data_IF_423395225836
#
_entry.id   IF_423395225836
#
_cell.length_a   1.000
_cell.length_b   1.000
_cell.length_c   1.000
_cell.angle_alpha   90.00
_cell.angle_beta   90.00
_cell.angle_gamma   90.00
#
_symmetry.space_group_name_H-M   'P 1'
#
loop_
_entity.id
_entity.type
_entity.pdbx_description
1 polymer ?
#
# COMPACT_ATOMS: atom_id res chain seq x y z
N UNK A 1 14.37 7.32 -25.85
CA UNK A 1 15.20 7.44 -24.66
C UNK A 1 15.76 6.65 -23.42
N UNK A 2 16.49 5.97 -23.49
CA UNK A 2 16.38 5.05 -21.81
C UNK A 2 16.34 6.69 -20.47
N UNK A 3 15.16 6.36 -19.74
CA UNK A 3 15.09 6.54 -18.59
C UNK A 3 15.19 6.23 -17.65
N UNK A 4 15.70 6.81 -16.47
CA UNK A 4 15.89 6.24 -15.14
C UNK A 4 15.62 6.48 -13.95
N UNK A 5 14.99 4.87 -13.01
CA UNK A 5 14.01 5.73 -12.05
C UNK A 5 15.47 6.20 -10.84
N UNK A 6 15.76 7.54 -10.89
CA UNK A 6 16.79 7.60 -10.30
C UNK A 6 16.60 7.59 -8.32
N UNK A 7 15.42 8.28 -8.50
CA UNK A 7 15.31 8.90 -7.23
C UNK A 7 13.48 8.32 -7.03
N UNK A 8 13.54 8.23 -5.96
CA UNK A 8 11.58 7.93 -5.29
C UNK A 8 11.77 8.68 -4.11
N UNK A 9 10.27 9.51 -4.36
CA UNK A 9 9.84 10.23 -2.92
C UNK A 9 9.41 9.13 -1.66
N UNK A 10 9.99 9.06 -1.23
CA UNK A 10 9.74 8.12 0.34
C UNK A 10 8.18 8.33 0.76
N UNK A 11 8.39 9.22 1.26
CA UNK A 11 6.80 10.16 2.00
C UNK A 11 5.47 9.92 1.28
N UNK A 12 5.25 10.84 -0.34
CA UNK A 12 4.92 10.92 -0.91
C UNK A 12 4.20 9.38 -1.29
N UNK A 13 5.57 8.82 -1.83
CA UNK A 13 4.79 7.39 -2.73
C UNK A 13 4.32 6.44 -1.62
N UNK A 14 5.15 6.52 -0.16
CA UNK A 14 4.73 5.68 0.59
C UNK A 14 3.30 5.82 1.16
N UNK A 15 2.74 7.04 1.28
CA UNK A 15 1.87 7.54 1.46
C UNK A 15 0.49 7.43 0.65
N UNK A 16 1.05 7.00 -0.86
CA UNK A 16 -0.10 6.85 -1.98
C UNK A 16 -0.17 5.28 -2.40
N UNK A 17 0.91 4.58 -2.20
CA UNK A 17 0.18 3.06 -1.81
C UNK A 17 -0.04 2.72 -1.04
N UNK A 18 -0.17 3.10 0.36
CA UNK A 18 -0.48 2.80 1.53
C UNK A 18 -2.05 2.74 1.39
N UNK A 19 -2.55 4.14 0.80
CA UNK A 19 -4.16 4.67 0.51
C UNK A 19 -4.73 3.47 -0.91
N UNK A 20 -3.79 3.05 -1.53
CA UNK A 20 -4.37 2.12 -2.64
C UNK A 20 -4.60 0.92 -2.17
N UNK A 21 -3.59 0.42 -1.42
CA UNK A 21 -3.38 -0.74 -0.13
C UNK A 21 -5.08 -0.79 0.56
N UNK A 22 -4.73 0.53 1.15
CA UNK A 22 -5.97 0.16 2.15
C UNK A 22 -8.09 0.09 1.32
N UNK A 23 -7.69 1.02 0.87
CA UNK A 23 -9.08 0.97 -0.68
C UNK A 23 -9.49 -0.58 -0.79
N UNK A 24 -8.54 -1.46 -1.21
CA UNK A 24 -8.65 -3.24 -1.16
C UNK A 24 -8.47 -4.02 0.04
N UNK A 25 -8.12 -3.58 1.00
CA UNK A 25 -8.00 -4.10 2.39
C UNK A 25 -9.29 -3.76 3.00
N UNK A 26 -9.84 -3.16 3.12
CA UNK A 26 -11.13 -2.65 3.45
C UNK A 26 -12.75 -3.56 2.80
N UNK A 27 -12.58 -3.68 1.64
CA UNK A 27 -13.79 -4.77 1.16
C UNK A 27 -13.29 -5.95 1.55
N UNK A 28 -11.70 -6.21 2.11
CA UNK A 28 -11.85 -7.91 2.38
C UNK A 28 -11.81 -8.30 3.87
N UNK A 29 -11.60 -7.26 4.79
CA UNK A 29 -11.69 -7.00 6.46
C UNK A 29 -13.92 -7.14 6.26
N UNK A 30 -14.09 -6.22 5.64
CA UNK A 30 -16.20 -6.70 5.90
C UNK A 30 -16.33 -8.03 5.08
N UNK A 31 -15.69 -8.62 4.16
CA UNK A 31 -15.84 -9.88 3.99
C UNK A 31 -15.86 -10.88 4.96
N UNK A 32 -14.68 -11.13 5.91
CA UNK A 32 -13.76 -11.36 7.35
C UNK A 32 -15.39 -11.23 8.27
N UNK A 33 -15.49 -10.27 8.13
CA UNK A 33 -16.75 -9.61 9.35
C UNK A 33 -17.78 -10.59 8.66
N UNK A 34 -18.32 -10.87 7.50
CA UNK A 34 -19.90 -11.13 7.02
C UNK A 34 -19.83 -12.69 7.63
N UNK A 35 -18.13 -12.99 7.26
CA UNK A 35 -17.78 -14.76 7.55
C UNK A 35 -17.95 -15.07 8.92
N UNK A 36 -17.41 -14.04 9.69
CA UNK A 36 -17.73 -14.06 10.97
C UNK A 36 -18.67 -14.34 11.99
N UNK A 37 -19.64 -13.21 11.35
CA UNK A 37 -21.34 -13.03 11.88
C UNK A 37 -21.78 -14.49 11.07
N UNK A 38 -22.07 -14.97 10.55
CA UNK A 38 -22.51 -16.27 9.84
C UNK A 38 -22.35 -17.13 10.47
N UNK A 39 -20.73 -17.47 10.99
CA UNK A 39 -20.46 -18.69 11.62
C UNK A 39 -20.81 -18.17 13.11
N UNK A 40 -20.72 -17.09 13.92
CA UNK A 40 -20.81 -17.21 15.67
C UNK A 40 -22.66 -16.99 15.66
N UNK A 41 -23.15 -16.15 14.72
CA UNK A 41 -23.91 -15.99 14.48
C UNK A 41 -24.50 -14.61 15.38
N UNK A 42 -23.62 -14.36 16.09
CA UNK A 42 -23.44 -12.83 17.30
C UNK A 42 -21.88 -12.53 16.77
N UNK A 43 -22.08 -11.38 16.70
CA UNK A 43 -20.91 -10.29 17.36
C UNK A 43 -20.74 -9.28 18.00
N UNK A 44 -20.02 -9.04 19.00
CA UNK A 44 -20.01 -7.65 20.19
C UNK A 44 -19.62 -6.46 18.94
N UNK A 45 -20.90 -5.57 18.73
CA UNK A 45 -20.47 -4.36 18.18
C UNK A 45 -19.08 -3.47 18.41
N UNK A 46 -18.88 -3.43 20.05
CA UNK A 46 -17.68 -2.95 20.42
C UNK A 46 -16.01 -4.22 19.83
N UNK A 47 -16.86 -5.26 19.69
CA UNK A 47 -15.06 -6.01 19.40
C UNK A 47 -14.84 -6.18 18.04
N UNK A 48 -15.76 -5.77 17.37
CA UNK A 48 -16.18 -5.40 15.54
C UNK A 48 -15.24 -3.96 15.64
N UNK A 49 -15.37 -3.05 16.20
CA UNK A 49 -14.95 -1.95 16.27
C UNK A 49 -13.82 -1.51 16.48
N UNK A 50 -13.16 -2.89 17.54
CA UNK A 50 -12.28 -2.06 18.57
C UNK A 50 -11.05 -3.02 17.56
N UNK A 51 -11.45 -4.72 17.79
CA UNK A 51 -10.15 -5.44 16.65
C UNK A 51 -9.86 -4.65 15.57
N UNK A 52 -11.24 -4.40 14.75
CA UNK A 52 -11.03 -3.62 13.57
C UNK A 52 -10.30 -2.20 12.99
N UNK A 53 -10.62 -1.19 13.72
CA UNK A 53 -9.35 -0.37 13.86
C UNK A 53 -8.13 -0.16 14.00
N UNK A 54 -8.40 -1.13 15.09
CA UNK A 54 -6.94 -1.24 15.61
C UNK A 54 -5.80 -1.92 14.66
N UNK A 55 -6.92 -2.76 14.07
CA UNK A 55 -5.93 -4.00 12.69
C UNK A 55 -6.20 -3.27 11.68
N UNK A 56 -6.32 -2.38 11.05
CA UNK A 56 -6.46 -1.68 10.07
C UNK A 56 -5.89 -0.45 10.22
N UNK A 57 -5.78 -0.16 11.22
CA UNK A 57 -4.82 1.13 11.57
C UNK A 57 -3.29 0.72 11.73
N UNK A 58 -3.06 -0.30 12.70
CA UNK A 58 -2.11 -1.53 12.61
C UNK A 58 -1.08 -1.26 11.13
N UNK A 59 -2.30 -2.21 10.18
CA UNK A 59 -1.53 -2.38 8.80
C UNK A 59 -1.30 -1.33 8.09
N UNK A 60 -2.08 -0.03 8.41
CA UNK A 60 -1.60 1.20 7.75
C UNK A 60 -0.54 1.70 8.18
N UNK A 61 0.00 1.78 9.55
CA UNK A 61 1.00 2.31 10.07
C UNK A 61 2.44 1.36 9.62
N UNK A 62 2.12 -0.01 9.82
CA UNK A 62 2.88 -1.01 9.28
C UNK A 62 3.29 -0.82 8.23
N UNK A 63 2.08 -0.76 7.16
CA UNK A 63 2.72 -1.07 5.47
C UNK A 63 2.96 0.22 5.30
N UNK A 64 2.94 1.53 6.25
CA UNK A 64 3.61 3.29 5.51
C UNK A 64 5.03 2.61 5.94
N UNK A 65 5.15 2.23 6.93
CA UNK A 65 6.85 2.59 7.71
C UNK A 65 7.38 1.30 6.93
N UNK A 66 7.02 -0.07 6.54
CA UNK A 66 7.51 -0.90 5.53
C UNK A 66 7.66 -0.29 4.09
N UNK A 67 6.61 0.71 3.55
CA UNK A 67 7.20 1.15 2.04
C UNK A 67 8.41 2.51 1.88
N UNK A 68 8.01 3.01 3.38
CA UNK A 68 8.92 3.98 3.34
C UNK A 68 10.40 3.82 3.61
N UNK A 69 10.78 2.80 4.19
CA UNK A 69 11.65 2.06 4.35
C UNK A 69 12.29 1.70 2.82
N UNK A 70 11.40 0.98 2.32
CA UNK A 70 11.43 0.12 0.95
C UNK A 70 11.77 1.53 -0.06
N UNK A 71 11.08 2.58 -0.19
CA UNK A 71 11.74 3.68 -1.05
C UNK A 71 13.10 4.30 -0.68
N UNK A 72 13.59 4.26 0.98
CA UNK A 72 15.07 4.45 1.37
C UNK A 72 15.92 3.72 0.55
N UNK A 73 15.59 2.32 1.11
CA UNK A 73 16.62 1.31 0.53
C UNK A 73 16.79 1.43 -1.03
N UNK A 74 15.43 1.59 -1.63
CA UNK A 74 16.39 1.72 -3.00
C UNK A 74 16.90 3.08 -3.26
N UNK A 75 16.83 4.05 -3.11
CA UNK A 75 17.15 5.61 -3.41
C UNK A 75 18.55 5.01 -2.91
N UNK A 76 18.61 4.16 -1.88
CA UNK A 76 20.36 4.27 -1.38
C UNK A 76 21.03 3.13 -2.06
N UNK A 77 20.16 2.32 -2.61
CA UNK A 77 21.10 1.55 -4.05
C UNK A 77 21.11 2.58 -5.04
N UNK A 78 19.97 2.86 -5.47
CA UNK A 78 19.88 3.89 -6.54
C UNK A 78 21.54 4.91 -6.96
N UNK A 79 21.58 5.23 -5.75
CA UNK A 79 22.59 6.38 -5.66
C UNK A 79 24.32 5.51 -6.01
N UNK A 80 24.45 4.01 -5.42
CA UNK A 80 25.64 3.35 -5.24
C UNK A 80 25.70 2.97 -6.84
N UNK A 81 24.44 1.78 -7.55
CA UNK A 81 24.53 1.23 -8.34
C UNK A 81 23.79 1.44 -9.76
N UNK A 82 23.02 3.01 -9.76
CA UNK A 82 22.51 2.75 -10.73
C UNK A 82 20.80 2.83 -10.84
N UNK A 83 20.21 3.02 -10.81
CA UNK A 83 18.67 3.32 -10.72
C UNK A 83 17.86 2.07 -11.84
N UNK A 84 16.53 2.00 -11.71
CA UNK A 84 15.84 0.68 -12.49
C UNK A 84 15.62 1.63 -13.78
N UNK A 85 16.31 1.32 -14.84
CA UNK A 85 16.02 2.17 -15.77
C UNK A 85 14.84 1.67 -17.27
N UNK A 86 13.96 2.44 -17.56
CA UNK A 86 12.37 2.71 -18.02
C UNK A 86 12.45 2.71 -19.43
N UNK A 87 12.08 2.06 -20.46
CA UNK A 87 12.06 2.63 -21.62
C UNK A 87 10.19 2.51 -21.61
N UNK A 88 10.31 3.89 -22.23
CA UNK A 88 9.11 4.68 -22.62
C UNK A 88 8.79 4.16 -23.56
N UNK A 89 7.29 4.14 -23.96
CA UNK A 89 6.78 4.15 -25.39
C UNK A 89 6.01 5.36 -25.47
N UNK A 90 5.90 6.05 -26.79
CA UNK A 90 4.36 7.16 -26.91
C UNK A 90 3.54 6.57 -26.92
N UNK A 91 2.90 6.93 -26.14
CA UNK A 91 0.91 6.61 -25.71
C UNK A 91 0.24 7.28 -27.87
N UNK A 92 0.04 6.16 -28.52
CA UNK A 92 -0.87 6.67 -29.34
C UNK A 92 -1.80 7.84 -29.19
N UNK A 93 -1.58 9.23 -29.88
CA UNK A 93 -2.42 10.16 -30.59
C UNK A 93 -3.37 9.88 -30.39
N UNK A 94 -4.52 10.36 -29.26
CA UNK A 94 -6.44 10.14 -29.74
C UNK A 94 -6.29 10.90 -30.63
N UNK A 95 -6.65 10.28 -31.68
CA UNK A 95 -7.30 10.98 -33.07
C UNK A 95 -8.51 11.49 -32.84
#
# INVERSE_FOLDING_TARGET
MKKQISYIAPGQTAKALILVYLTFSVPIVVLGILVAFVRNGSIELGTIFSTIFSALLLNAILGFVLLWIACHAYNWVASRFGGIEIQLSDAPEEA
#
